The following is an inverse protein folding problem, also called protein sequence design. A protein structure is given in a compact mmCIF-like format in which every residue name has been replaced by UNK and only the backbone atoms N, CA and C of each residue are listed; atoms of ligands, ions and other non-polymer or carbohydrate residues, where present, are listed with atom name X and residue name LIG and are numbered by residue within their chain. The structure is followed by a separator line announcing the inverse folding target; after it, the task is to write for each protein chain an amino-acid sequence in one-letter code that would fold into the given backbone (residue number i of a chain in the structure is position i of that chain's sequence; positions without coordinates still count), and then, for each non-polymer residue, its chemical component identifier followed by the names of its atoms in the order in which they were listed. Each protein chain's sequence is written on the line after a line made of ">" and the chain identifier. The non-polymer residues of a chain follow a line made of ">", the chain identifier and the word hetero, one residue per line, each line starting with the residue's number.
data_IF_860183703921
#
_entry.id   IF_860183703921
#
_cell.length_a   1.000
_cell.length_b   1.000
_cell.length_c   1.000
_cell.angle_alpha   90.00
_cell.angle_beta   90.00
_cell.angle_gamma   90.00
#
_symmetry.space_group_name_H-M   'P 1'
#
loop_
_entity.id
_entity.type
_entity.pdbx_description
1 polymer ?
#
# COMPACT_ATOMS: atom_id res chain seq x y z
N UNK A 1 -17.21 -9.94 -16.13
CA UNK A 1 -16.39 -11.17 -15.43
C UNK A 1 -14.73 -10.84 -16.33
N UNK A 2 -13.97 -10.20 -15.04
CA UNK A 2 -12.62 -8.97 -15.20
C UNK A 2 -12.19 -9.74 -16.22
N UNK A 3 -11.64 -9.28 -17.23
CA UNK A 3 -10.94 -10.07 -18.47
C UNK A 3 -8.84 -10.57 -18.17
N UNK A 4 -8.88 -10.45 -17.31
CA UNK A 4 -7.27 -10.85 -16.79
C UNK A 4 -7.06 -11.32 -15.72
N UNK A 5 -6.94 -12.69 -15.30
CA UNK A 5 -6.84 -13.09 -14.20
C UNK A 5 -7.67 -12.71 -13.18
N UNK A 6 -9.15 -12.16 -13.26
CA UNK A 6 -9.47 -11.28 -12.41
C UNK A 6 -9.28 -11.99 -10.74
N UNK A 7 -9.38 -13.19 -10.30
CA UNK A 7 -9.57 -13.81 -8.93
C UNK A 7 -8.19 -13.19 -8.68
N UNK A 8 -7.44 -14.04 -8.89
CA UNK A 8 -5.70 -14.16 -8.68
C UNK A 8 -5.30 -12.91 -8.96
N UNK A 9 -5.72 -12.12 -9.30
CA UNK A 9 -5.16 -10.67 -9.75
C UNK A 9 -4.83 -9.73 -8.35
N UNK A 10 -6.78 -10.22 -7.97
CA UNK A 10 -7.18 -8.80 -6.75
C UNK A 10 -6.72 -10.26 -5.70
N UNK A 11 -6.14 -11.32 -5.83
CA UNK A 11 -5.39 -12.41 -4.18
C UNK A 11 -4.32 -11.54 -4.11
N UNK A 12 -3.74 -11.14 -5.09
CA UNK A 12 -2.03 -10.50 -4.69
C UNK A 12 -2.05 -8.72 -4.51
N UNK A 13 -3.63 -8.19 -4.64
CA UNK A 13 -3.84 -6.39 -4.90
C UNK A 13 -4.44 -6.36 -3.61
N UNK A 14 -3.87 -5.26 -3.47
CA UNK A 14 -4.71 -4.31 -1.87
C UNK A 14 -5.70 -3.50 -2.67
N UNK A 15 -6.63 -3.32 -1.89
CA UNK A 15 -7.62 -3.12 -1.63
C UNK A 15 -7.33 -1.17 -2.04
N UNK A 16 -8.26 -0.37 -2.76
CA UNK A 16 -8.19 1.35 -2.96
C UNK A 16 -7.56 1.98 -1.54
N UNK A 17 -8.23 1.73 -0.42
CA UNK A 17 -8.00 2.31 0.68
C UNK A 17 -6.63 2.73 1.00
N UNK A 18 -5.37 2.11 1.00
CA UNK A 18 -4.61 2.08 0.79
C UNK A 18 -3.56 3.53 0.22
N UNK A 19 -4.75 3.66 -0.79
CA UNK A 19 -4.45 5.26 -1.64
C UNK A 19 -4.69 5.98 -0.71
N UNK A 20 -6.15 5.94 -0.74
CA UNK A 20 -7.30 6.87 0.39
C UNK A 20 -6.21 7.48 1.67
N UNK A 21 -5.99 6.33 2.34
CA UNK A 21 -5.27 6.74 3.45
C UNK A 21 -3.94 7.21 3.71
N UNK A 22 -3.24 6.83 2.92
CA UNK A 22 -1.96 7.50 2.42
C UNK A 22 -1.89 8.72 1.98
N UNK A 23 -2.81 9.10 0.74
CA UNK A 23 -3.58 10.31 0.46
C UNK A 23 -3.98 11.14 1.59
N UNK A 24 -4.49 10.64 2.66
CA UNK A 24 -5.10 11.61 3.78
C UNK A 24 -4.05 11.88 4.37
N UNK A 25 -3.10 11.11 4.92
CA UNK A 25 -1.55 11.65 5.70
C UNK A 25 -0.79 12.57 5.25
N UNK A 26 -0.59 12.30 4.19
CA UNK A 26 0.20 13.29 3.01
C UNK A 26 -1.03 14.85 3.03
N UNK A 27 -2.16 14.35 2.84
CA UNK A 27 -2.80 16.23 2.85
C UNK A 27 -3.35 16.87 4.19
N UNK A 28 -2.71 16.37 5.69
CA UNK A 28 -2.91 16.78 6.70
C UNK A 28 -1.44 16.75 6.96
N UNK A 29 -0.25 16.96 6.46
CA UNK A 29 1.31 17.32 6.74
C UNK A 29 1.13 18.87 6.59
N UNK A 30 2.43 19.39 7.07
CA UNK A 30 2.48 20.71 6.51
C UNK A 30 2.34 21.20 4.77
N UNK A 31 2.14 22.35 4.71
CA UNK A 31 2.44 22.74 2.78
C UNK A 31 3.71 23.04 2.47
N UNK A 32 4.54 22.81 3.73
CA UNK A 32 6.28 22.73 3.72
C UNK A 32 6.29 21.41 3.19
N UNK A 33 6.09 20.21 3.22
CA UNK A 33 5.83 18.84 3.03
C UNK A 33 5.87 18.87 1.41
N UNK A 34 6.90 19.39 0.80
CA UNK A 34 7.16 19.06 -1.14
C UNK A 34 7.83 18.98 -1.62
N UNK A 35 8.14 18.50 -2.70
CA UNK A 35 9.01 17.90 -3.70
C UNK A 35 9.09 16.42 -3.47
N UNK A 36 8.48 15.40 -3.09
CA UNK A 36 8.56 14.16 -2.78
C UNK A 36 8.05 13.16 -3.52
N UNK A 37 8.66 12.10 -3.74
CA UNK A 37 8.09 10.69 -4.53
C UNK A 37 7.63 9.74 -3.85
N UNK A 38 6.27 9.16 -3.30
CA UNK A 38 6.24 8.84 -1.88
C UNK A 38 5.61 7.31 -2.61
N UNK A 39 5.68 6.14 -1.64
CA UNK A 39 4.88 5.01 -1.93
C UNK A 39 4.27 4.97 -0.75
N UNK A 40 2.93 4.29 -0.98
CA UNK A 40 1.71 4.61 0.18
C UNK A 40 1.82 3.59 1.53
N UNK A 41 2.64 2.25 1.52
CA UNK A 41 2.75 1.85 2.47
C UNK A 41 3.54 2.29 3.79
N UNK A 42 4.73 2.92 2.80
CA UNK A 42 5.87 3.95 3.83
C UNK A 42 5.00 4.85 4.39
N UNK A 43 4.59 5.75 3.65
CA UNK A 43 3.54 7.08 4.17
C UNK A 43 2.41 6.32 5.54
N UNK A 44 2.28 5.28 5.28
CA UNK A 44 0.98 4.36 6.16
C UNK A 44 2.15 4.35 7.83
N UNK A 45 3.03 3.33 7.06
CA UNK A 45 4.29 3.17 8.28
C UNK A 45 4.19 4.51 8.95
N UNK A 46 5.09 5.08 8.56
CA UNK A 46 5.36 6.57 8.70
C UNK A 46 4.26 7.33 9.74
N UNK A 47 3.03 7.30 9.72
CA UNK A 47 1.71 7.75 9.96
C UNK A 47 1.01 6.62 11.17
N UNK A 48 1.72 5.77 11.30
CA UNK A 48 1.59 5.06 12.93
C UNK A 48 1.02 4.03 12.65
N UNK A 49 0.49 3.26 11.38
CA UNK A 49 -0.09 2.17 10.96
C UNK A 49 1.33 1.08 11.06
N UNK A 50 0.91 0.04 12.18
CA UNK A 50 1.84 -0.96 12.00
C UNK A 50 1.13 -2.51 11.48
N UNK A 51 -0.11 -2.30 10.85
CA UNK A 51 -0.64 -3.30 10.42
C UNK A 51 -0.98 -3.18 9.07
N UNK A 52 -0.38 -3.37 7.74
CA UNK A 52 -0.70 -3.12 6.53
C UNK A 52 -1.52 -4.19 6.20
N UNK A 53 -1.80 -5.65 6.61
CA UNK A 53 -2.77 -6.54 6.41
C UNK A 53 -4.01 -6.25 6.11
N UNK A 54 -4.80 -5.15 7.09
CA UNK A 54 -6.14 -4.71 6.63
C UNK A 54 -6.23 -4.10 5.28
N UNK A 55 -5.30 -4.11 4.54
CA UNK A 55 -5.54 -3.23 3.17
C UNK A 55 -5.22 -4.70 2.35
N UNK A 56 -4.88 -5.72 2.31
CA UNK A 56 -4.83 -7.22 1.51
C UNK A 56 -6.15 -7.26 1.21
N UNK A 57 -6.34 -7.46 -0.14
CA UNK A 57 -7.50 -8.02 -0.39
C UNK A 57 -7.82 -9.29 -0.22
N UNK A 58 -7.02 -10.29 0.32
CA UNK A 58 -6.90 -11.31 1.16
C UNK A 58 -5.89 -11.92 1.51
N UNK A 59 -6.00 -11.20 3.06
CA UNK A 59 -4.79 -11.74 3.97
C UNK A 59 -4.02 -12.81 3.77
N UNK A 60 -2.80 -12.73 3.93
CA UNK A 60 -1.60 -13.70 3.84
C UNK A 60 -1.55 -14.14 2.79
N UNK A 61 -1.51 -13.25 1.59
CA UNK A 61 -1.31 -14.08 0.64
C UNK A 61 0.14 -13.68 0.05
N UNK A 62 0.71 -13.65 -0.98
CA UNK A 62 1.91 -13.24 -2.17
C UNK A 62 1.69 -11.95 -2.56
N UNK A 63 1.75 -11.10 -2.24
CA UNK A 63 1.22 -9.64 -2.92
C UNK A 63 2.23 -9.70 -3.91
N UNK A 64 1.45 -9.19 -4.88
CA UNK A 64 2.26 -8.65 -6.27
C UNK A 64 3.08 -7.48 -6.19
N UNK A 65 4.29 -7.06 -7.01
CA UNK A 65 4.44 -5.59 -7.08
C UNK A 65 3.96 -4.75 -7.76
N UNK A 66 3.70 -3.30 -7.69
CA UNK A 66 3.74 -2.61 -8.39
C UNK A 66 4.76 -2.24 -9.70
N UNK A 67 4.11 -1.56 -10.88
CA UNK A 67 5.21 -1.25 -11.78
C UNK A 67 6.29 -0.14 -11.05
N UNK A 68 7.67 -0.20 -11.53
CA UNK A 68 8.62 0.65 -10.72
C UNK A 68 8.97 0.50 -8.68
N UNK A 69 8.59 -0.54 -8.70
CA UNK A 69 8.33 -1.05 -7.28
C UNK A 69 9.37 -2.41 -6.94
N UNK A 70 10.12 -2.26 -6.39
CA UNK A 70 10.53 -3.73 -5.70
C UNK A 70 10.21 -4.49 -4.97
N UNK A 71 9.34 -4.32 -4.05
CA UNK A 71 8.64 -5.16 -3.14
C UNK A 71 7.36 -4.60 -2.54
N UNK A 72 6.43 -5.06 -1.88
CA UNK A 72 5.23 -4.99 -1.57
C UNK A 72 5.03 -4.20 -0.64
N UNK A 73 5.96 -4.62 0.62
CA UNK A 73 5.94 -4.02 1.50
C UNK A 73 7.46 -3.07 1.95
N UNK A 74 7.17 -2.19 2.93
CA UNK A 74 8.66 -1.34 3.41
C UNK A 74 9.55 -2.20 3.71
N UNK A 75 11.22 -2.01 3.60
CA UNK A 75 12.22 -1.91 4.38
C UNK A 75 12.06 -2.56 5.57
N UNK A 76 12.05 -3.90 6.26
CA UNK A 76 12.29 -4.56 7.43
C UNK A 76 10.74 -4.46 8.01
N UNK A 77 9.48 -4.19 7.07
CA UNK A 77 7.90 -4.68 7.64
C UNK A 77 8.07 -5.83 8.06
N UNK A 78 7.46 -6.48 9.03
CA UNK A 78 7.54 -7.58 9.46
C UNK A 78 5.74 -7.83 9.27
N UNK A 79 5.15 -8.85 8.74
CA UNK A 79 3.95 -8.90 8.71
C UNK A 79 3.07 -9.37 10.16
N UNK A 80 1.76 -9.28 10.49
CA UNK A 80 1.54 -9.64 11.43
C UNK A 80 1.49 -11.39 11.51
#
# INVERSE_FOLDING_TARGET
>A
QNLLGGEESMKRSRKPEVYSDAAYAILTKPSSYTGNTLLCEDVLLESGVTDLSVYDCVPGSDLGVDFWVESANPPGYTHP
#
